data_IF_075229281851
#
_entry.id   IF_075229281851
#
_cell.length_a   1.000
_cell.length_b   1.000
_cell.length_c   1.000
_cell.angle_alpha   90.00
_cell.angle_beta   90.00
_cell.angle_gamma   90.00
#
_symmetry.space_group_name_H-M   'P 1'
#
loop_
_entity.id
_entity.type
_entity.pdbx_description
1 polymer ?
#
# COMPACT_ATOMS: atom_id res chain seq x y z
N UNK A 1 19.47 -26.44 10.55
CA UNK A 1 19.28 -24.74 10.56
C UNK A 1 19.29 -24.23 9.18
N UNK A 2 19.53 -25.22 7.83
CA UNK A 2 19.19 -24.61 6.99
C UNK A 2 17.52 -24.71 6.26
N UNK A 3 16.83 -25.98 7.09
CA UNK A 3 15.51 -25.80 7.18
C UNK A 3 14.80 -24.75 8.23
N UNK A 4 15.31 -24.27 9.22
CA UNK A 4 14.45 -23.02 9.85
C UNK A 4 14.33 -21.92 9.45
N UNK A 5 15.80 -21.55 8.74
CA UNK A 5 15.75 -20.57 7.94
C UNK A 5 14.66 -20.17 6.89
N UNK A 6 14.62 -21.42 5.79
CA UNK A 6 13.99 -21.47 4.94
C UNK A 6 12.02 -21.53 5.37
N UNK A 7 12.27 -22.09 6.73
CA UNK A 7 10.71 -22.03 7.14
C UNK A 7 10.33 -20.53 7.74
N UNK A 8 11.47 -19.48 8.12
CA UNK A 8 11.44 -18.55 8.76
C UNK A 8 11.21 -17.17 7.70
N UNK A 9 11.90 -17.33 6.32
CA UNK A 9 11.53 -16.87 5.28
C UNK A 9 10.52 -16.86 4.71
N UNK A 10 9.91 -17.90 4.17
CA UNK A 10 8.56 -17.90 3.43
C UNK A 10 7.44 -17.85 4.99
N UNK A 11 7.41 -18.06 6.09
CA UNK A 11 6.82 -17.21 7.14
C UNK A 11 6.76 -15.63 6.96
N UNK A 12 7.63 -14.88 6.39
CA UNK A 12 7.99 -13.71 6.28
C UNK A 12 6.93 -13.17 5.33
N UNK A 13 7.18 -14.27 4.09
CA UNK A 13 6.57 -13.13 2.69
C UNK A 13 5.35 -13.75 3.32
N UNK A 14 4.74 -15.22 3.51
CA UNK A 14 3.23 -15.31 3.81
C UNK A 14 2.56 -14.40 4.27
N UNK A 15 2.78 -14.51 5.76
CA UNK A 15 2.33 -13.51 6.68
C UNK A 15 2.48 -11.97 5.97
N UNK A 16 3.44 -11.33 5.20
CA UNK A 16 3.28 -9.97 4.84
C UNK A 16 2.08 -9.75 3.71
N UNK A 17 1.78 -10.78 2.96
CA UNK A 17 0.26 -10.87 2.02
C UNK A 17 -0.86 -11.55 2.92
N UNK A 18 -0.84 -12.17 3.86
CA UNK A 18 -1.65 -12.32 4.56
C UNK A 18 -2.29 -11.55 5.56
N UNK A 19 -1.37 -10.48 6.27
CA UNK A 19 -1.86 -9.44 7.14
C UNK A 19 -1.94 -8.24 6.38
N UNK A 20 -1.89 -8.13 5.18
CA UNK A 20 -2.42 -6.79 4.25
C UNK A 20 -2.62 -7.34 2.79
N UNK A 21 -3.69 -7.58 2.59
CA UNK A 21 -4.54 -8.76 1.90
C UNK A 21 -4.66 -7.32 0.12
N UNK A 22 -4.63 -6.09 0.83
CA UNK A 22 -4.30 -5.14 -0.58
C UNK A 22 -3.09 -5.11 -1.29
N UNK A 23 -2.17 -6.00 -0.43
CA UNK A 23 -0.74 -5.78 -1.42
C UNK A 23 -1.05 -7.17 -2.92
N UNK A 24 -2.18 -7.94 -2.34
CA UNK A 24 -2.35 -9.16 -3.73
C UNK A 24 -3.26 -8.44 -4.27
N UNK A 25 -3.68 -7.02 -4.48
CA UNK A 25 -4.39 -6.21 -5.52
C UNK A 25 -3.90 -4.94 -6.11
N UNK A 26 -2.75 -5.48 -6.52
CA UNK A 26 -1.39 -5.06 -7.07
C UNK A 26 -0.93 -5.84 -8.64
N UNK A 27 -0.74 -5.29 -9.32
CA UNK A 27 0.46 -6.11 -10.50
C UNK A 27 1.44 -6.21 -9.84
N UNK A 28 1.70 -7.75 -10.12
CA UNK A 28 3.24 -8.49 -9.75
C UNK A 28 3.94 -8.61 -10.66
N UNK A 29 4.84 -7.74 -9.98
CA UNK A 29 6.77 -7.45 -10.89
C UNK A 29 7.29 -8.65 -10.26
N UNK A 30 7.42 -9.56 -9.47
CA UNK A 30 8.00 -10.32 -8.97
C UNK A 30 9.39 -10.86 -9.83
N UNK A 31 8.35 -11.52 -11.40
CA UNK A 31 9.40 -11.80 -12.51
C UNK A 31 10.11 -10.79 -12.91
N UNK A 32 10.04 -9.80 -12.99
CA UNK A 32 11.14 -8.47 -13.61
C UNK A 32 11.57 -7.56 -12.27
N UNK A 33 12.20 -8.80 -11.60
CA UNK A 33 13.09 -8.65 -10.30
C UNK A 33 14.70 -8.92 -10.98
N UNK A 34 15.54 -8.19 -11.44
CA UNK A 34 16.86 -8.29 -11.77
C UNK A 34 17.97 -8.09 -10.67
N UNK A 35 18.40 -9.56 -10.43
CA UNK A 35 19.51 -9.44 -9.14
C UNK A 35 18.81 -9.31 -7.93
N UNK A 36 17.89 -9.37 -7.61
CA UNK A 36 16.90 -9.10 -6.29
C UNK A 36 17.08 -7.66 -5.95
N UNK A 37 17.38 -6.56 -6.76
CA UNK A 37 17.76 -5.21 -6.20
C UNK A 37 17.10 -4.33 -7.19
N UNK A 38 16.94 -4.43 -8.70
CA UNK A 38 16.17 -3.54 -9.25
C UNK A 38 15.03 -4.42 -10.08
N UNK A 39 13.98 -3.41 -10.55
CA UNK A 39 12.56 -4.41 -11.13
C UNK A 39 12.47 -3.64 -12.57
N UNK A 40 12.87 -3.97 -13.68
CA UNK A 40 12.70 -3.69 -15.19
C UNK A 40 11.27 -4.15 -15.73
N UNK A 41 10.14 -3.36 -15.69
CA UNK A 41 9.28 -3.82 -16.26
C UNK A 41 9.05 -2.62 -17.74
N UNK A 42 8.93 -3.77 -18.92
CA UNK A 42 9.01 -3.49 -20.16
C UNK A 42 7.60 -2.73 -20.36
N UNK A 43 7.26 -1.30 -20.76
CA UNK A 43 5.98 -0.79 -20.85
C UNK A 43 5.86 -0.27 -22.34
N UNK A 44 4.92 -0.70 -23.38
CA UNK A 44 5.12 -0.35 -24.29
C UNK A 44 4.17 1.13 -24.69
N UNK A 45 4.82 2.05 -25.14
CA UNK A 45 4.60 3.25 -25.50
C UNK A 45 3.06 3.54 -26.08
N UNK A 46 2.54 4.26 -26.25
CA UNK A 46 1.54 5.05 -26.53
C UNK A 46 0.70 4.30 -27.52
N UNK A 47 -0.37 4.23 -27.72
CA UNK A 47 -1.05 3.83 -29.25
C UNK A 47 -0.82 4.55 -29.75
N UNK A 48 -0.87 3.58 -31.41
CA UNK A 48 -0.92 4.55 -32.49
C UNK A 48 -2.29 4.92 -32.62
N UNK A 49 -2.26 5.90 -33.43
CA UNK A 49 -3.61 6.46 -33.70
C UNK A 49 -4.35 5.36 -34.79
N UNK A 50 -5.66 5.38 -35.03
CA UNK A 50 -6.43 5.13 -35.46
C UNK A 50 -7.91 5.86 -36.55
N UNK A 51 -7.67 6.03 -37.59
CA UNK A 51 -8.17 6.39 -39.31
C UNK A 51 -9.33 5.28 -39.15
N UNK A 52 -10.86 6.19 -39.52
CA UNK A 52 -11.76 5.77 -39.96
C UNK A 52 -11.87 5.56 -41.83
N UNK A 53 -12.03 4.78 -42.33
CA UNK A 53 -11.86 4.81 -43.68
C UNK A 53 -10.56 5.72 -44.63
N UNK A 54 -9.33 5.44 -44.05
CA UNK A 54 -8.33 5.84 -44.61
C UNK A 54 -8.09 6.11 -46.34
N UNK A 55 -8.00 7.77 -46.78
CA UNK A 55 -7.87 7.90 -48.42
C UNK A 55 -6.21 7.53 -48.45
N UNK A 56 -5.38 8.23 -47.36
CA UNK A 56 -4.23 9.14 -47.60
C UNK A 56 -3.44 7.35 -47.63
N UNK A 57 -2.67 7.05 -48.63
CA UNK A 57 -2.04 5.93 -48.73
C UNK A 57 -0.48 6.12 -49.34
N UNK A 58 0.85 5.66 -49.33
CA UNK A 58 0.98 5.12 -48.15
C UNK A 58 0.43 5.54 -46.45
N UNK A 59 0.32 4.66 -46.17
CA UNK A 59 0.02 5.25 -44.24
C UNK A 59 1.34 5.54 -43.56
N UNK A 60 1.41 6.50 -42.95
CA UNK A 60 2.41 7.19 -42.00
C UNK A 60 2.95 6.32 -41.04
N UNK A 61 4.02 5.61 -41.22
CA UNK A 61 4.40 4.69 -40.38
C UNK A 61 5.11 5.56 -39.14
N UNK A 62 5.13 5.58 -38.29
CA UNK A 62 6.14 5.88 -36.61
C UNK A 62 5.96 4.87 -36.15
N UNK A 63 7.33 4.92 -35.68
CA UNK A 63 8.43 4.07 -34.53
C UNK A 63 7.63 4.31 -33.24
N UNK A 64 7.40 3.20 -32.88
CA UNK A 64 6.91 3.54 -31.41
C UNK A 64 8.07 3.52 -30.35
N UNK A 65 7.78 4.45 -29.25
CA UNK A 65 9.15 4.41 -27.95
C UNK A 65 8.54 3.42 -27.20
N UNK A 66 9.51 3.32 -26.69
CA UNK A 66 8.80 1.99 -25.95
C UNK A 66 9.69 2.13 -24.24
N UNK A 67 9.16 2.24 -22.93
CA UNK A 67 9.33 3.13 -21.96
C UNK A 67 9.47 2.16 -20.98
N UNK A 68 11.29 1.72 -20.56
CA UNK A 68 10.75 0.65 -19.57
C UNK A 68 10.61 1.97 -18.11
N UNK A 69 9.71 0.88 -17.17
CA UNK A 69 9.52 1.64 -15.43
C UNK A 69 10.59 0.67 -15.38
N UNK A 70 11.79 1.26 -14.68
CA UNK A 70 12.88 0.97 -13.93
C UNK A 70 12.43 1.15 -12.43
N UNK A 71 12.53 0.75 -11.40
CA UNK A 71 13.33 1.23 -9.80
C UNK A 71 13.57 0.25 -9.18
N UNK A 72 14.70 0.91 -7.91
CA UNK A 72 15.22 -0.17 -7.20
C UNK A 72 13.94 -0.13 -6.26
N UNK A 73 14.56 -1.34 -5.48
CA UNK A 73 13.78 -2.21 -4.22
C UNK A 73 14.67 -1.41 -2.86
N UNK A 74 14.05 -1.41 -1.84
CA UNK A 74 13.94 -1.02 -0.82
C UNK A 74 14.45 -2.14 -0.33
N UNK A 75 15.57 -1.83 1.27
CA UNK A 75 15.89 -3.04 1.97
C UNK A 75 15.64 -2.54 3.42
N UNK A 76 14.68 -3.86 3.94
CA UNK A 76 14.66 -3.48 5.12
C UNK A 76 15.15 -4.10 5.94
N UNK A 77 15.88 -3.95 6.96
CA UNK A 77 16.31 -5.06 7.78
C UNK A 77 16.22 -4.98 9.30
N UNK A 78 15.47 -5.67 10.36
CA UNK A 78 15.02 -5.44 11.48
C UNK A 78 16.44 -5.39 12.01
N UNK A 79 16.43 -4.76 13.20
CA UNK A 79 18.12 -4.50 14.69
C UNK A 79 18.50 -5.93 15.16
N UNK A 80 19.62 -6.15 14.67
CA UNK A 80 19.57 -7.79 15.61
C UNK A 80 19.42 -8.17 16.68
N UNK A 81 18.67 -8.80 17.53
CA UNK A 81 18.11 -9.30 18.69
C UNK A 81 19.10 -10.31 19.23
N UNK A 82 19.45 -10.07 20.11
CA UNK A 82 20.11 -10.65 21.27
C UNK A 82 19.37 -11.89 22.10
N UNK A 83 19.59 -13.05 22.01
CA UNK A 83 18.59 -13.94 23.06
C UNK A 83 19.49 -14.67 24.33
N UNK A 84 19.81 -14.20 25.06
CA UNK A 84 20.70 -15.14 26.16
C UNK A 84 20.79 -16.38 26.34
N UNK A 85 21.85 -17.34 26.32
CA UNK A 85 21.67 -18.32 26.67
C UNK A 85 21.01 -18.90 28.11
N UNK A 86 21.06 -18.05 29.19
CA UNK A 86 20.19 -18.60 30.60
C UNK A 86 19.15 -18.02 30.51
N UNK A 87 18.26 -17.26 29.39
CA UNK A 87 17.25 -17.20 29.58
C UNK A 87 16.38 -18.13 28.37
N UNK A 88 16.42 -18.99 27.53
CA UNK A 88 16.77 -20.43 27.17
C UNK A 88 16.08 -21.26 27.77
N UNK A 89 17.10 -21.50 29.22
CA UNK A 89 17.12 -22.66 29.98
C UNK A 89 15.84 -22.25 31.24
N UNK A 90 15.84 -21.18 31.83
CA UNK A 90 14.85 -20.83 32.69
C UNK A 90 13.34 -20.35 32.33
N UNK A 91 12.55 -19.97 31.17
CA UNK A 91 11.28 -19.79 30.32
C UNK A 91 11.02 -21.17 30.11
N UNK A 92 9.82 -21.33 30.95
CA UNK A 92 9.04 -22.20 30.29
C UNK A 92 7.74 -22.09 29.04
N UNK A 93 8.93 -20.78 28.26
CA UNK A 93 8.48 -20.87 27.09
C UNK A 93 8.91 -20.87 25.74
N UNK A 94 9.28 -21.37 24.68
CA UNK A 94 9.88 -20.31 23.74
C UNK A 94 9.59 -19.00 23.26
N UNK A 95 10.98 -17.97 24.57
CA UNK A 95 11.08 -16.76 24.05
C UNK A 95 11.66 -16.58 22.88
N UNK A 96 12.30 -17.38 21.78
CA UNK A 96 12.86 -17.19 20.52
C UNK A 96 12.09 -17.06 19.32
N UNK A 97 10.47 -18.11 19.86
CA UNK A 97 9.64 -17.50 18.82
C UNK A 97 8.70 -16.83 19.32
N UNK A 98 8.72 -16.36 20.25
CA UNK A 98 8.01 -14.97 20.86
C UNK A 98 8.98 -13.74 19.97
N UNK A 99 9.86 -13.76 20.69
CA UNK A 99 10.61 -12.75 20.03
C UNK A 99 10.72 -12.10 18.48
N UNK A 100 11.07 -13.51 17.84
CA UNK A 100 11.27 -13.46 16.34
C UNK A 100 9.83 -13.18 15.43
N UNK A 101 8.54 -13.60 16.01
CA UNK A 101 7.57 -13.35 15.48
C UNK A 101 7.25 -11.80 15.75
N UNK A 102 7.53 -11.32 16.65
CA UNK A 102 7.34 -9.62 16.65
C UNK A 102 7.73 -8.92 15.93
N UNK A 103 9.53 -9.37 15.39
CA UNK A 103 10.20 -8.55 14.73
C UNK A 103 9.44 -8.97 13.55
N UNK A 104 9.57 -9.87 12.96
CA UNK A 104 8.88 -9.95 12.07
C UNK A 104 7.36 -8.98 11.56
N UNK A 105 6.40 -9.27 12.25
CA UNK A 105 5.08 -8.41 11.92
C UNK A 105 5.51 -6.83 12.06
N UNK A 106 6.24 -6.66 12.67
CA UNK A 106 6.96 -5.31 12.85
C UNK A 106 7.30 -4.91 11.19
N UNK A 107 8.54 -5.94 10.85
CA UNK A 107 9.12 -5.56 9.59
C UNK A 107 7.98 -6.03 8.22
N UNK A 108 6.60 -6.30 8.82
CA UNK A 108 5.53 -6.85 7.72
C UNK A 108 5.07 -5.34 7.82
N UNK A 109 4.76 -4.41 8.65
CA UNK A 109 3.84 -3.78 8.87
C UNK A 109 4.59 -2.35 7.96
N UNK A 110 5.77 -2.13 8.16
CA UNK A 110 6.46 -1.12 8.14
C UNK A 110 6.46 -1.22 6.32
N UNK A 111 7.04 -2.26 5.82
CA UNK A 111 7.26 -3.04 3.87
C UNK A 111 5.48 -2.55 3.83
N UNK A 112 4.70 -2.54 4.41
CA UNK A 112 3.41 -2.37 3.84
C UNK A 112 3.18 -1.31 4.16
N UNK A 113 3.27 -0.23 5.21
CA UNK A 113 3.37 0.82 4.70
C UNK A 113 4.08 2.32 3.89
N UNK A 114 5.21 1.30 3.37
CA UNK A 114 6.54 1.95 2.67
C UNK A 114 5.42 1.65 1.32
N UNK A 115 4.87 0.53 1.18
CA UNK A 115 4.30 0.42 -0.61
C UNK A 115 2.99 1.29 -0.53
N UNK A 116 2.22 1.53 0.81
CA UNK A 116 1.16 2.37 0.85
C UNK A 116 2.03 4.06 0.21
N UNK A 117 2.91 4.55 0.46
CA UNK A 117 4.12 5.69 0.66
C UNK A 117 3.64 5.28 -1.34
N UNK A 118 4.87 4.71 -1.20
CA UNK A 118 5.15 4.69 -2.99
C UNK A 118 3.97 4.67 -3.97
N UNK A 119 2.74 4.24 -3.91
CA UNK A 119 1.87 4.20 -4.08
C UNK A 119 0.70 5.21 -4.25
N UNK A 120 1.23 6.13 -3.60
CA UNK A 120 0.59 7.60 -3.15
C UNK A 120 1.04 8.46 -3.98
N UNK A 121 -0.23 8.95 -4.39
CA UNK A 121 -0.26 10.20 -5.64
C UNK A 121 0.05 11.65 -4.92
N UNK A 122 0.74 12.14 -6.05
CA UNK A 122 1.30 13.87 -6.05
C UNK A 122 -0.17 14.50 -6.02
N UNK A 123 -0.34 15.78 -4.95
CA UNK A 123 -1.38 17.10 -5.18
C UNK A 123 -2.47 17.05 -6.49
N UNK A 124 -1.81 16.68 -7.40
CA UNK A 124 -2.26 16.83 -8.30
C UNK A 124 -3.68 15.57 -8.45
N UNK A 125 -3.50 14.80 -8.07
CA UNK A 125 -4.16 13.51 -8.09
C UNK A 125 -4.94 13.24 -6.36
N UNK A 126 -4.95 14.38 -6.07
CA UNK A 126 -5.64 14.67 -4.66
C UNK A 126 -7.08 14.89 -4.78
N UNK A 127 -8.09 14.20 -3.89
CA UNK A 127 -9.37 14.88 -3.95
C UNK A 127 -9.64 14.78 -2.19
N UNK A 128 -10.02 16.37 -2.06
CA UNK A 128 -10.85 16.65 -0.61
C UNK A 128 -11.73 16.27 -0.29
N UNK A 129 -12.14 15.22 1.04
CA UNK A 129 -13.06 14.75 2.18
C UNK A 129 -14.22 16.24 2.27
N UNK A 130 -15.21 15.75 1.56
CA UNK A 130 -16.19 17.08 1.84
C UNK A 130 -17.37 16.32 3.22
N UNK A 131 -17.51 15.93 3.56
CA UNK A 131 -18.17 15.40 4.68
C UNK A 131 -18.35 16.28 6.25
N UNK A 132 -18.87 15.85 7.41
CA UNK A 132 -18.85 16.76 8.42
C UNK A 132 -17.83 17.09 8.94
N UNK A 133 -17.44 17.85 9.30
CA UNK A 133 -16.00 18.20 10.69
C UNK A 133 -16.08 17.54 11.86
N UNK A 134 -14.81 17.05 11.90
CA UNK A 134 -14.36 16.00 12.74
C UNK A 134 -12.90 16.53 13.63
N UNK A 135 -12.80 15.93 14.72
CA UNK A 135 -11.42 16.33 15.09
C UNK A 135 -10.29 15.62 13.87
N UNK A 136 -9.02 16.76 14.51
CA UNK A 136 -7.70 15.58 13.73
C UNK A 136 -7.29 14.36 14.44
N UNK A 137 -7.01 13.18 13.81
CA UNK A 137 -6.96 12.18 14.41
C UNK A 137 -5.26 11.24 14.18
N UNK A 138 -4.88 11.93 13.32
CA UNK A 138 -3.31 11.80 13.01
C UNK A 138 -2.56 12.40 14.12
N UNK A 139 -0.99 11.25 14.19
CA UNK A 139 -0.59 11.76 15.76
C UNK A 139 0.17 13.38 15.51
N UNK A 140 0.29 14.18 16.64
CA UNK A 140 0.54 15.54 16.47
C UNK A 140 -0.54 16.21 15.37
N UNK A 141 -1.16 16.24 15.60
CA UNK A 141 -2.79 16.83 14.39
C UNK A 141 -3.65 17.61 15.26
N UNK A 142 -3.54 18.80 15.18
CA UNK A 142 -4.50 19.74 15.79
C UNK A 142 -5.59 20.04 14.79
N UNK A 143 -6.70 20.68 15.15
CA UNK A 143 -7.81 21.42 14.93
C UNK A 143 -8.73 20.49 13.70
N UNK A 144 -10.03 21.28 13.23
CA UNK A 144 -10.91 20.38 12.40
C UNK A 144 -10.37 19.53 11.37
N UNK A 145 -10.82 19.05 11.10
CA UNK A 145 -10.81 18.37 9.07
C UNK A 145 -11.94 17.85 8.91
N UNK A 146 -12.72 17.49 7.62
CA UNK A 146 -13.04 17.35 6.92
C UNK A 146 -13.37 15.54 6.83
N UNK A 147 -14.51 15.23 7.38
CA UNK A 147 -14.63 13.77 7.10
C UNK A 147 -15.03 12.98 5.76
N UNK A 148 -14.76 11.77 5.27
CA UNK A 148 -15.48 11.01 4.72
C UNK A 148 -16.43 10.89 4.42
N UNK A 149 -17.41 11.07 3.26
CA UNK A 149 -18.50 10.83 2.74
C UNK A 149 -19.20 9.87 1.50
N UNK A 150 -20.08 9.73 1.49
CA UNK A 150 -20.61 8.87 0.09
C UNK A 150 -20.04 9.56 -1.34
N UNK A 151 -20.62 11.04 -1.27
CA UNK A 151 -20.11 11.75 -2.29
C UNK A 151 -18.90 11.92 -2.25
N UNK A 152 -17.96 11.43 -1.56
CA UNK A 152 -16.41 11.77 -2.34
C UNK A 152 -16.30 10.21 -2.44
N UNK A 153 -17.03 9.42 -2.80
CA UNK A 153 -16.59 8.06 -3.18
C UNK A 153 -16.79 8.23 -4.69
N UNK A 154 -18.13 9.16 -5.05
CA UNK A 154 -18.35 9.23 -6.20
C UNK A 154 -17.94 10.06 -6.95
N UNK A 155 -17.50 10.65 -6.52
CA UNK A 155 -16.32 12.12 -7.14
C UNK A 155 -15.23 10.82 -7.69
N UNK A 156 -14.81 10.34 -6.68
CA UNK A 156 -13.45 8.78 -7.20
C UNK A 156 -13.97 8.43 -8.79
N UNK A 157 -15.18 7.85 -8.51
CA UNK A 157 -15.98 6.62 -9.42
C UNK A 157 -15.92 7.54 -10.52
N UNK A 158 -16.13 8.85 -10.68
CA UNK A 158 -16.45 9.96 -11.73
C UNK A 158 -14.91 10.59 -12.17
N UNK A 159 -14.37 10.68 -11.16
CA UNK A 159 -12.64 10.87 -11.81
C UNK A 159 -12.03 9.42 -12.53
N UNK A 160 -12.28 8.34 -12.05
CA UNK A 160 -11.80 7.09 -12.90
C UNK A 160 -12.55 7.03 -13.92
N UNK A 161 -13.64 6.84 -14.22
CA UNK A 161 -14.67 6.88 -15.59
C UNK A 161 -13.71 7.98 -16.90
N UNK A 162 -13.62 9.45 -16.32
CA UNK A 162 -12.85 10.34 -17.08
C UNK A 162 -11.60 10.04 -17.31
N UNK A 163 -10.74 9.18 -16.74
CA UNK A 163 -9.63 9.17 -17.22
C UNK A 163 -9.59 7.92 -17.84
N UNK A 164 -11.29 7.19 -18.01
CA UNK A 164 -11.67 5.67 -18.87
C UNK A 164 -10.42 4.24 -18.47
N UNK A 165 -10.44 4.66 -17.14
CA UNK A 165 -10.04 3.12 -16.11
C UNK A 165 -11.16 2.74 -16.22
N UNK A 166 -10.61 1.06 -16.39
CA UNK A 166 -12.06 0.07 -16.10
C UNK A 166 -12.71 -0.42 -14.89
N UNK A 167 -14.17 0.04 -14.85
CA UNK A 167 -14.75 -0.47 -13.80
C UNK A 167 -14.19 -1.52 -12.47
N UNK A 168 -13.86 -2.50 -13.36
CA UNK A 168 -13.38 -4.09 -12.86
C UNK A 168 -11.57 -3.70 -11.73
N UNK A 169 -11.23 -3.87 -10.59
CA UNK A 169 -10.00 -4.07 -10.09
C UNK A 169 -9.99 -2.89 -9.90
N UNK A 170 -11.01 -2.09 -9.40
CA UNK A 170 -10.52 -1.10 -8.54
C UNK A 170 -10.60 -1.14 -7.17
N UNK A 171 -10.25 -0.60 -6.38
CA UNK A 171 -10.20 -1.03 -4.78
C UNK A 171 -9.72 0.97 -4.16
N UNK A 172 -10.12 0.81 -2.84
CA UNK A 172 -10.47 2.07 -2.05
C UNK A 172 -9.56 1.30 -0.66
N UNK A 173 -8.59 1.93 -0.09
CA UNK A 173 -7.87 1.63 0.97
C UNK A 173 -8.26 2.48 2.25
N UNK A 174 -8.74 2.63 3.29
CA UNK A 174 -9.07 3.48 3.50
C UNK A 174 -8.66 3.14 5.42
N UNK A 175 -8.59 4.31 6.29
CA UNK A 175 -8.04 4.01 7.54
C UNK A 175 -9.34 3.93 8.27
N UNK A 176 -9.08 3.00 9.54
CA UNK A 176 -10.40 2.65 10.78
C UNK A 176 -11.08 3.51 10.97
N UNK A 177 -11.41 5.49 10.62
CA UNK A 177 -11.81 6.54 11.05
C UNK A 177 -12.20 6.70 9.78
N UNK A 178 -11.68 6.88 8.73
CA UNK A 178 -12.52 7.17 7.62
C UNK A 178 -13.69 6.07 7.21
N UNK A 179 -13.56 4.82 7.54
CA UNK A 179 -14.00 3.49 7.17
C UNK A 179 -15.01 3.58 8.01
N UNK A 180 -15.17 4.10 9.50
CA UNK A 180 -16.16 4.38 10.29
C UNK A 180 -17.40 5.62 9.55
N UNK A 181 -16.59 6.09 9.23
CA UNK A 181 -17.30 8.07 8.85
C UNK A 181 -17.88 7.23 7.49
N UNK A 182 -17.44 6.62 6.64
CA UNK A 182 -18.15 6.49 5.34
C UNK A 182 -19.51 5.64 6.20
N UNK A 183 -19.59 4.35 6.67
CA UNK A 183 -20.54 3.95 7.15
C UNK A 183 -21.44 4.53 7.46
N UNK A 184 -21.34 5.69 8.69
CA UNK A 184 -22.30 6.37 9.29
C UNK A 184 -22.97 7.55 8.14
N UNK A 185 -22.33 7.61 7.06
CA UNK A 185 -22.63 8.52 5.90
C UNK A 185 -23.67 7.74 4.75
N UNK A 186 -23.90 6.22 4.98
CA UNK A 186 -24.20 5.59 4.26
C UNK A 186 -25.97 5.45 4.95
N UNK A 187 -27.08 5.04 4.27
CA UNK A 187 -28.28 4.93 4.80
C UNK A 187 -28.38 3.46 5.80
N UNK A 188 -29.08 3.16 6.08
CA UNK A 188 -29.57 1.43 6.80
C UNK A 188 -29.49 0.47 5.58
N UNK A 189 -30.49 1.01 4.75
CA UNK A 189 -30.86 -0.35 3.54
C UNK A 189 -28.86 -0.11 2.45
N UNK A 190 -28.36 0.71 2.24
CA UNK A 190 -27.23 0.93 1.63
C UNK A 190 -26.13 0.57 2.51
N UNK A 191 -25.73 0.72 3.91
CA UNK A 191 -25.37 -0.26 4.66
C UNK A 191 -25.22 -2.08 4.29
N UNK A 192 -26.90 -2.34 4.54
CA UNK A 192 -27.34 -3.90 4.40
C UNK A 192 -26.77 -4.48 3.06
N UNK A 193 -26.70 -3.81 1.79
CA UNK A 193 -26.24 -4.02 0.82
C UNK A 193 -24.25 -3.84 0.33
N UNK A 194 -24.30 -2.48 1.31
CA UNK A 194 -22.80 -2.65 0.98
C UNK A 194 -22.34 -3.99 1.68
N UNK A 195 -22.22 -4.16 2.96
CA UNK A 195 -22.01 -5.28 3.85
C UNK A 195 -22.50 -6.86 3.32
N UNK A 196 -23.45 -6.58 2.63
CA UNK A 196 -23.78 -8.18 1.78
C UNK A 196 -22.48 -8.66 0.08
N UNK A 197 -22.21 -7.37 0.12
CA UNK A 197 -21.11 -7.61 -0.94
C UNK A 197 -20.22 -8.04 -0.33
N UNK A 198 -19.78 -7.88 0.90
CA UNK A 198 -18.49 -8.35 1.73
C UNK A 198 -17.67 -9.45 1.36
N UNK A 199 -16.33 -9.97 1.16
CA UNK A 199 -15.14 -10.76 0.59
C UNK A 199 -14.14 -10.98 1.72
N UNK A 200 -14.58 -11.59 3.02
CA UNK A 200 -13.93 -11.88 3.97
C UNK A 200 -12.29 -12.67 3.58
N UNK A 201 -12.18 -13.70 2.73
CA UNK A 201 -11.42 -13.96 2.39
C UNK A 201 -10.02 -13.35 1.56
N UNK A 202 -10.60 -12.14 1.13
CA UNK A 202 -9.76 -10.98 0.04
C UNK A 202 -9.96 -9.63 1.12
N UNK A 203 -10.17 -9.96 1.88
CA UNK A 203 -9.99 -8.53 2.69
C UNK A 203 -11.06 -7.52 2.46
N UNK A 204 -12.02 -7.72 1.57
CA UNK A 204 -12.67 -6.53 0.96
C UNK A 204 -13.85 -6.67 1.96
N UNK A 205 -14.27 -5.29 2.89
CA UNK A 205 -15.08 -4.96 3.47
C UNK A 205 -16.55 -5.05 2.89
N UNK A 206 -16.77 -4.47 1.23
CA UNK A 206 -17.90 -4.43 0.97
C UNK A 206 -17.34 -3.47 -0.72
N UNK A 207 -18.83 -3.38 -1.30
CA UNK A 207 -18.34 -2.45 -2.69
C UNK A 207 -19.35 -1.51 -2.44
N UNK A 208 -18.93 -0.40 -3.09
CA UNK A 208 -19.26 0.97 -2.72
C UNK A 208 -19.04 1.56 -4.85
N UNK A 209 -19.56 1.91 -5.24
CA UNK A 209 -19.58 2.91 -6.66
C UNK A 209 -18.51 2.52 -7.79
N UNK A 210 -18.43 0.79 -7.63
CA UNK A 210 -17.65 0.02 -8.06
C UNK A 210 -16.30 -0.39 -7.72
N UNK A 211 -15.81 0.68 -6.23
CA UNK A 211 -14.66 0.09 -5.74
C UNK A 211 -14.88 -1.27 -4.56
N UNK A 212 -13.65 -1.75 -4.65
CA UNK A 212 -13.70 -3.37 -3.40
C UNK A 212 -13.68 -1.92 -2.16
N UNK A 213 -14.12 -1.67 -1.41
CA UNK A 213 -13.28 -1.12 0.00
C UNK A 213 -12.82 -2.22 0.87
N UNK A 214 -11.50 -1.34 1.19
CA UNK A 214 -10.47 -2.08 1.82
C UNK A 214 -10.21 -1.13 3.04
N UNK A 215 -10.22 -1.81 4.92
CA UNK A 215 -9.27 -0.92 5.69
C UNK A 215 -8.25 -1.59 6.11
N UNK A 216 -7.44 -0.64 6.62
CA UNK A 216 -5.68 -0.83 8.02
C UNK A 216 -6.12 0.14 9.01
N UNK A 217 -5.43 -0.41 9.55
CA UNK A 217 -5.39 0.51 11.01
C UNK A 217 -4.54 2.33 10.56
N UNK A 218 -3.91 1.88 9.45
CA UNK A 218 -3.11 2.94 8.96
C UNK A 218 -3.10 2.70 7.82
N UNK A 219 -3.68 3.97 6.34
CA UNK A 219 -3.46 4.59 5.24
C UNK A 219 -2.52 5.11 4.71
N UNK A 220 -2.52 5.98 3.89
CA UNK A 220 -2.20 6.95 3.57
C UNK A 220 -1.87 8.17 4.42
N UNK A 221 -0.99 9.12 4.08
CA UNK A 221 -0.25 10.14 5.02
C UNK A 221 0.10 11.17 4.12
N UNK A 222 -0.70 12.47 4.37
CA UNK A 222 -0.18 13.47 3.67
C UNK A 222 0.00 14.85 4.38
N UNK A 223 1.24 15.86 3.70
CA UNK A 223 1.17 17.55 4.68
C UNK A 223 0.34 18.06 4.04
N UNK A 224 0.04 19.52 4.91
CA UNK A 224 -1.11 19.95 4.44
C UNK A 224 -1.14 20.52 2.87
N UNK A 225 -0.25 20.53 2.24
CA UNK A 225 0.59 20.93 0.61
C UNK A 225 -0.43 19.52 0.09
N UNK A 226 -0.70 18.79 0.81
CA UNK A 226 -1.28 17.15 -0.45
C UNK A 226 0.28 16.73 -0.90
N UNK A 227 1.34 17.15 -0.26
CA UNK A 227 2.63 15.97 -0.47
C UNK A 227 2.61 14.46 0.02
N UNK A 228 2.33 13.03 -0.65
CA UNK A 228 2.65 11.84 0.41
C UNK A 228 3.79 12.45 1.52
N UNK A 229 3.69 11.29 2.60
CA UNK A 229 4.37 11.37 3.65
C UNK A 229 4.51 10.25 4.23
N UNK A 230 5.57 9.98 4.74
CA UNK A 230 5.72 8.85 5.37
C UNK A 230 5.51 8.40 7.06
N UNK A 231 4.73 7.24 7.50
CA UNK A 231 4.46 7.60 8.71
C UNK A 231 5.77 7.34 9.58
N UNK A 232 6.87 7.08 9.27
CA UNK A 232 8.41 6.71 10.15
C UNK A 232 8.59 8.49 10.32
N UNK A 233 8.37 9.42 9.62
CA UNK A 233 8.29 11.08 9.69
C UNK A 233 7.89 11.33 11.11
N UNK A 234 8.01 12.35 11.73
CA UNK A 234 7.53 12.73 13.28
C UNK A 234 5.83 13.38 12.58
N UNK A 235 4.93 13.39 13.03
CA UNK A 235 3.58 13.77 12.82
C UNK A 235 3.77 15.67 13.05
N UNK A 236 3.26 16.25 12.99
CA UNK A 236 3.13 17.69 12.20
C UNK A 236 1.59 18.21 12.44
N UNK A 237 1.31 18.87 13.31
CA UNK A 237 -0.52 19.39 13.60
C UNK A 237 -0.91 20.00 12.00
N UNK A 238 -0.72 19.64 11.15
CA UNK A 238 -1.11 20.16 10.10
C UNK A 238 -1.25 18.52 8.98
N UNK A 239 -0.71 17.80 9.58
CA UNK A 239 -1.09 16.63 9.06
C UNK A 239 -2.48 16.03 8.86
N UNK A 240 -2.40 15.46 7.30
CA UNK A 240 -4.13 15.17 6.93
C UNK A 240 -3.95 13.11 6.77
N UNK A 241 -4.60 12.74 7.35
CA UNK A 241 -5.41 11.62 6.80
C UNK A 241 -5.53 11.48 5.45
N UNK A 242 -5.64 10.30 5.36
CA UNK A 242 -5.75 10.28 3.43
C UNK A 242 -6.50 8.50 3.00
N UNK A 243 -7.51 8.08 2.23
CA UNK A 243 -7.63 7.15 1.99
C UNK A 243 -6.83 6.76 0.50
N UNK A 244 -6.49 5.78 0.30
CA UNK A 244 -5.68 5.77 -1.50
C UNK A 244 -6.90 4.55 -2.30
N UNK A 245 -7.14 5.34 -3.49
CA UNK A 245 -8.03 4.42 -4.33
C UNK A 245 -6.95 4.39 -5.70
N UNK A 246 -6.59 3.10 -6.04
CA UNK A 246 -6.49 2.34 -7.27
C UNK A 246 -7.12 1.34 -8.01
N UNK A 247 -5.88 1.18 -8.93
CA UNK A 247 -6.74 -0.06 -10.43
C UNK A 247 -5.79 -0.87 -10.39
N UNK A 248 -5.78 -2.12 -9.81
CA UNK A 248 -5.05 -3.11 -9.94
C UNK A 248 -3.69 -3.27 -10.93
N UNK A 249 -3.80 -2.84 -11.88
CA UNK A 249 -3.21 -2.26 -13.15
C UNK A 249 -1.94 -1.18 -13.25
N UNK A 250 -2.76 -0.38 -12.19
CA UNK A 250 -2.02 1.11 -12.12
C UNK A 250 -0.99 1.09 -11.36
N UNK A 251 -0.70 0.27 -10.16
CA UNK A 251 0.40 -0.07 -9.25
C UNK A 251 1.41 -1.48 -9.34
N UNK A 252 2.31 -1.16 -8.97
CA UNK A 252 2.82 -3.14 -8.89
C UNK A 252 3.57 -3.25 -7.55
N UNK A 253 3.99 -3.92 -7.71
CA UNK A 253 4.56 -4.73 -5.90
C UNK A 253 5.66 -5.70 -6.69
N UNK A 254 6.74 -5.68 -6.14
CA UNK A 254 7.84 -6.48 -6.34
C UNK A 254 8.26 -6.69 -5.25
N UNK A 255 8.75 -8.29 -4.82
CA UNK A 255 9.30 -8.49 -4.17
C UNK A 255 10.69 -9.37 -4.09
N UNK A 256 11.43 -8.82 -3.81
CA UNK A 256 13.04 -8.90 -3.94
C UNK A 256 13.33 -10.15 -3.41
N UNK A 257 14.90 -10.44 -2.46
CA UNK A 257 15.53 -11.07 -1.89
C UNK A 257 14.97 -11.15 0.00
N UNK A 258 14.32 -11.94 0.27
CA UNK A 258 14.44 -12.34 1.67
C UNK A 258 15.46 -13.36 2.34
N UNK A 259 15.94 -12.78 3.14
CA UNK A 259 16.96 -13.03 4.34
C UNK A 259 17.21 -13.53 5.84
N UNK A 260 17.21 -14.46 6.42
CA UNK A 260 17.21 -14.79 7.84
C UNK A 260 18.76 -14.46 8.33
N UNK A 261 19.52 -13.61 8.82
CA UNK A 261 20.41 -14.19 9.77
C UNK A 261 20.45 -14.73 11.01
N UNK A 262 21.25 -15.54 11.57
CA UNK A 262 21.84 -16.09 12.45
C UNK A 262 22.84 -16.69 12.69
N UNK A 263 23.30 -16.00 13.78
CA UNK A 263 24.64 -16.68 15.10
C UNK A 263 24.14 -16.86 15.82
N UNK A 264 24.54 -18.42 15.99
CA UNK A 264 24.14 -19.01 17.40
C UNK A 264 25.51 -19.23 18.44
N UNK A 265 25.53 -18.82 19.40
CA UNK A 265 26.37 -19.57 20.59
C UNK A 265 27.44 -18.00 19.90
N UNK A 266 27.23 -17.16 19.94
CA UNK A 266 28.18 -15.56 20.08
C UNK A 266 28.80 -15.80 21.27
N UNK A 267 30.37 -15.83 21.44
CA UNK A 267 31.12 -15.94 22.59
C UNK A 267 30.73 -14.67 23.37
N UNK A 268 30.71 -13.70 22.59
CA UNK A 268 30.96 -12.15 22.74
C UNK A 268 29.83 -11.82 23.73
N UNK A 269 28.30 -12.04 23.34
CA UNK A 269 27.24 -12.04 23.83
C UNK A 269 26.31 -12.88 24.73
N UNK A 270 27.30 -14.14 24.70
CA UNK A 270 27.05 -15.23 25.22
C UNK A 270 25.63 -15.95 24.82
N UNK A 271 25.03 -15.57 24.10
CA UNK A 271 23.61 -15.92 23.23
C UNK A 271 23.71 -15.75 22.15
N UNK A 272 22.55 -15.76 21.56
CA UNK A 272 22.10 -16.18 19.96
C UNK A 272 21.88 -14.95 19.33
N UNK A 273 21.79 -14.50 17.75
CA UNK A 273 21.56 -13.11 17.61
C UNK A 273 21.30 -13.75 16.11
N UNK A 274 20.04 -12.75 16.15
CA UNK A 274 19.04 -13.17 14.95
C UNK A 274 18.47 -12.01 14.48
N UNK A 275 18.62 -11.16 12.78
CA UNK A 275 17.76 -10.49 12.27
C UNK A 275 17.53 -10.94 10.71
N UNK A 276 16.69 -9.93 10.40
CA UNK A 276 15.82 -10.44 8.97
C UNK A 276 15.79 -9.08 8.14
N UNK A 277 16.06 -9.05 7.01
CA UNK A 277 16.34 -8.66 5.87
C UNK A 277 15.16 -9.33 4.39
N UNK A 278 14.74 -8.25 4.54
CA UNK A 278 13.47 -8.12 3.04
C UNK A 278 14.11 -7.02 1.74
N UNK A 279 13.95 -7.42 0.80
CA UNK A 279 13.81 -6.52 -0.12
C UNK A 279 12.41 -5.97 -1.03
N UNK A 280 12.04 -4.82 -0.89
CA UNK A 280 10.28 -5.11 -1.79
C UNK A 280 10.74 -3.53 -2.30
N UNK A 281 9.89 -3.72 -2.82
CA UNK A 281 9.22 -2.04 -3.51
C UNK A 281 8.24 -2.06 -4.73
N UNK A 282 7.44 -1.09 -4.56
CA UNK A 282 6.09 -0.58 -5.33
C UNK A 282 6.19 0.41 -5.94
N UNK A 283 5.58 0.97 -6.92
CA UNK A 283 5.52 1.96 -7.89
C UNK A 283 4.65 2.26 -8.80
N UNK A 284 3.84 3.28 -8.59
CA UNK A 284 2.90 4.08 -9.97
C UNK A 284 3.24 3.05 -11.51
N UNK A 285 2.71 2.50 -12.17
CA UNK A 285 3.38 1.73 -13.48
C UNK A 285 3.28 2.97 -14.61
N UNK A 286 1.91 3.95 -14.55
CA UNK A 286 1.28 4.94 -15.43
C UNK A 286 2.17 6.08 -15.53
N UNK A 287 2.93 6.39 -16.65
CA UNK A 287 3.39 7.71 -16.73
C UNK A 287 2.27 9.15 -16.23
N UNK A 288 1.06 8.92 -16.76
CA UNK A 288 0.31 9.47 -16.42
C UNK A 288 -0.60 10.12 -14.98
N UNK A 289 0.42 9.16 -14.38
CA UNK A 289 -0.38 8.44 -12.69
C UNK A 289 -1.99 8.22 -12.98
N UNK A 290 -2.47 7.90 -13.69
CA UNK A 290 -4.03 7.80 -13.63
C UNK A 290 -4.35 6.22 -13.60
N UNK A 291 -5.73 6.30 -12.82
CA UNK A 291 -5.81 5.52 -11.95
C UNK A 291 -4.78 5.04 -10.57
N UNK A 292 -4.78 5.89 -9.84
CA UNK A 292 -4.59 6.09 -8.40
C UNK A 292 -4.82 7.42 -8.35
N UNK A 293 -5.36 7.85 -7.19
CA UNK A 293 -6.01 8.96 -6.72
C UNK A 293 -6.08 9.04 -5.10
N UNK A 294 -5.33 10.09 -4.34
CA UNK A 294 -5.56 9.96 -2.28
C UNK A 294 -6.84 10.73 -2.98
N UNK A 295 -7.67 10.19 -1.34
CA UNK A 295 -8.74 10.92 -1.04
C UNK A 295 -8.47 11.13 0.75
N UNK A 296 -7.87 12.50 0.21
CA UNK A 296 -7.71 13.49 1.43
C UNK A 296 -8.20 13.87 1.97
N UNK A 297 -8.20 14.13 3.59
CA UNK A 297 -8.78 14.90 4.45
C UNK A 297 -9.08 16.59 3.92
N UNK A 298 -10.00 17.26 3.70
CA UNK A 298 -10.27 18.62 3.47
C UNK A 298 -10.02 19.31 4.96
N UNK A 299 -9.74 20.12 4.83
CA UNK A 299 -9.73 21.44 5.89
C UNK A 299 -11.13 22.26 5.48
N UNK A 300 -11.58 22.42 7.18
CA UNK A 300 -12.91 23.72 6.87
C UNK A 300 -11.94 25.23 6.52
N UNK A 301 -13.12 25.43 5.41
CA UNK A 301 -12.99 26.86 5.12
C UNK A 301 -12.42 27.98 6.45
N UNK A 302 -11.49 28.72 6.63
CA UNK A 302 -11.24 29.56 7.64
C UNK A 302 -12.37 30.07 7.90
N UNK A 303 -13.56 30.41 9.29
CA UNK A 303 -14.88 31.05 9.57
C UNK A 303 -13.95 32.73 9.43
#
# INVERSE_FOLDING_TARGET
MAIQKEIWMAAIVEGLFASNSFLSKAFNADEYVNNGKIVHIPNAGAASGTKKNRTELPAKVTKRTDIDVTFPLDEYTTDPVLIPNADTVELSYDKRESVLRQDKLKLQDDVALDFIFNWSSAAAQCIETTGAEIDAYTDKATGKRKGICKADVLGLMTKFNNDDIPQEGRYLLLDAQMYSQLLNSLTENENTAFLASADAQNGILGKLFSFNIMMRSRAALYTAAKAPKTWSTAGAATDLAAGLAWHEQSVCRALGEVKAFENEGDATYYGDIYSFLVRAGGRIMREDKKGVIALVQGTPAAG
#
